data_IF_560071162094
#
_entry.id   IF_560071162094
#
_cell.length_a   1.000
_cell.length_b   1.000
_cell.length_c   1.000
_cell.angle_alpha   90.00
_cell.angle_beta   90.00
_cell.angle_gamma   90.00
#
_symmetry.space_group_name_H-M   'P 1'
#
loop_
_entity.id
_entity.type
_entity.pdbx_description
1 polymer ?
#
# COMPACT_ATOMS: atom_id res chain seq x y z
N UNK A 1 -7.73 -26.80 -0.86
CA UNK A 1 -8.82 -25.83 0.45
C UNK A 1 -10.63 -26.00 -0.33
N UNK A 2 -11.73 -26.68 0.05
CA UNK A 2 -12.76 -27.01 -0.41
C UNK A 2 -13.18 -25.34 -0.30
N UNK A 3 -13.84 -25.05 -1.65
CA UNK A 3 -14.33 -24.10 -1.79
C UNK A 3 -15.01 -23.62 -1.27
N UNK A 4 -16.00 -24.18 -0.21
CA UNK A 4 -16.57 -23.28 0.96
C UNK A 4 -15.87 -23.07 2.09
N UNK A 5 -14.70 -23.45 2.57
CA UNK A 5 -13.63 -22.73 3.80
C UNK A 5 -13.25 -21.86 3.23
N UNK A 6 -12.92 -21.77 2.34
CA UNK A 6 -12.19 -20.38 1.61
C UNK A 6 -13.04 -19.06 1.64
N UNK A 7 -14.42 -19.49 1.37
CA UNK A 7 -15.88 -18.07 1.18
C UNK A 7 -15.91 -17.97 2.90
N UNK A 8 -15.54 -18.92 4.01
CA UNK A 8 -15.85 -18.59 5.47
C UNK A 8 -14.70 -18.13 5.85
N UNK A 9 -13.37 -18.26 5.40
CA UNK A 9 -12.38 -17.39 5.79
C UNK A 9 -12.39 -16.26 5.05
N UNK A 10 -12.63 -16.01 3.80
CA UNK A 10 -12.24 -14.44 3.11
C UNK A 10 -13.49 -13.55 3.64
N UNK A 11 -14.88 -14.02 4.28
CA UNK A 11 -15.65 -13.39 4.55
C UNK A 11 -15.26 -13.20 6.06
N UNK A 12 -14.33 -13.39 7.29
CA UNK A 12 -14.22 -13.07 7.93
C UNK A 12 -13.18 -12.17 8.26
N UNK A 13 -12.44 -12.57 7.33
CA UNK A 13 -10.89 -11.66 7.25
C UNK A 13 -11.10 -10.99 6.54
N UNK A 14 -12.06 -10.49 5.53
CA UNK A 14 -12.63 -9.38 4.71
C UNK A 14 -12.77 -7.93 5.87
N UNK A 15 -14.05 -7.91 7.08
CA UNK A 15 -14.02 -6.78 7.80
C UNK A 15 -12.43 -6.42 8.92
N UNK A 16 -12.18 -7.70 9.51
CA UNK A 16 -10.50 -7.42 10.16
C UNK A 16 -9.33 -6.72 9.35
N UNK A 17 -9.48 -7.41 8.24
CA UNK A 17 -8.40 -6.50 7.44
C UNK A 17 -8.74 -4.83 6.93
N UNK A 18 -9.71 -4.93 6.94
CA UNK A 18 -10.83 -3.46 6.57
C UNK A 18 -9.99 -2.41 7.93
N UNK A 19 -10.01 -3.51 8.92
CA UNK A 19 -10.09 -2.57 10.57
C UNK A 19 -8.57 -2.43 10.60
N UNK A 20 -7.69 -3.28 10.50
CA UNK A 20 -6.48 -3.76 10.95
C UNK A 20 -5.93 -2.50 9.80
N UNK A 21 -6.21 -2.44 8.40
CA UNK A 21 -5.88 -0.92 7.97
C UNK A 21 -6.29 0.15 8.34
N UNK A 22 -7.57 0.26 8.50
CA UNK A 22 -8.12 2.07 9.09
C UNK A 22 -6.95 1.90 10.21
N UNK A 23 -6.43 1.08 11.29
CA UNK A 23 -6.16 1.12 12.73
C UNK A 23 -4.45 1.39 12.31
N UNK A 24 -3.89 1.13 11.22
CA UNK A 24 -2.41 1.15 11.36
C UNK A 24 -1.67 2.75 10.47
N UNK A 25 -3.42 3.20 9.41
CA UNK A 25 -2.76 4.31 9.17
C UNK A 25 -2.53 4.34 7.88
N UNK A 26 -2.97 5.21 6.50
CA UNK A 26 -2.23 5.34 5.84
C UNK A 26 -0.57 5.97 5.35
N UNK A 27 -0.34 5.89 4.24
CA UNK A 27 1.40 5.22 3.86
C UNK A 27 2.45 6.72 4.23
N UNK A 28 1.53 7.69 5.30
CA UNK A 28 2.16 8.96 5.65
C UNK A 28 3.14 8.54 7.10
N UNK A 29 3.99 7.99 7.00
CA UNK A 29 5.30 8.43 7.59
C UNK A 29 5.80 8.29 9.47
N UNK A 30 4.72 7.48 9.58
CA UNK A 30 5.00 7.04 11.29
C UNK A 30 4.43 5.74 11.90
N UNK A 31 5.64 4.73 11.90
CA UNK A 31 5.55 3.47 12.55
C UNK A 31 5.90 2.68 11.30
N UNK A 32 7.22 2.37 10.92
CA UNK A 32 7.42 1.43 10.18
C UNK A 32 7.35 0.24 10.31
N UNK A 33 7.30 -0.18 11.22
CA UNK A 33 7.13 -1.52 12.08
C UNK A 33 5.82 -2.05 11.81
N UNK A 34 4.78 -1.23 12.01
CA UNK A 34 3.29 -2.05 12.11
C UNK A 34 3.09 -1.73 10.43
N UNK A 35 3.20 -0.75 9.84
CA UNK A 35 3.33 -1.07 8.14
C UNK A 35 4.13 -1.86 7.57
N UNK A 36 5.13 -1.86 7.81
CA UNK A 36 6.14 -3.47 7.56
C UNK A 36 5.16 -4.87 7.53
N UNK A 37 4.61 -4.88 8.72
CA UNK A 37 4.23 -5.44 9.36
C UNK A 37 2.70 -6.20 8.50
N UNK A 38 2.08 -5.07 8.22
CA UNK A 38 0.53 -4.93 7.47
C UNK A 38 1.05 -5.32 6.25
N UNK A 39 1.91 -4.62 5.46
CA UNK A 39 2.37 -5.02 3.99
C UNK A 39 2.84 -6.17 3.92
N UNK A 40 3.29 -7.43 5.06
CA UNK A 40 4.02 -8.55 5.08
C UNK A 40 2.84 -9.68 4.77
N UNK A 41 1.53 -9.06 5.79
CA UNK A 41 0.54 -9.83 6.14
C UNK A 41 -0.53 -9.47 4.70
N UNK A 42 -0.26 -8.56 4.36
CA UNK A 42 -1.19 -8.32 3.07
C UNK A 42 -0.84 -9.01 1.79
N UNK A 43 0.89 -9.00 1.74
CA UNK A 43 1.33 -9.63 0.52
C UNK A 43 1.40 -11.18 1.06
N UNK A 44 1.07 -11.81 2.29
CA UNK A 44 0.62 -13.16 2.02
C UNK A 44 -0.42 -13.82 1.99
N UNK A 45 -1.35 -12.42 2.42
CA UNK A 45 -2.58 -12.98 1.90
C UNK A 45 -2.78 -13.08 0.76
N UNK A 46 -2.73 -12.23 0.04
CA UNK A 46 -2.44 -11.94 -1.54
C UNK A 46 -2.08 -13.66 -2.24
N UNK A 47 -1.00 -13.50 -1.36
CA UNK A 47 -0.24 -14.96 -2.05
C UNK A 47 -0.97 -16.36 -2.00
N UNK A 48 -1.67 -16.24 -0.65
CA UNK A 48 -2.22 -17.64 -0.57
C UNK A 48 -3.78 -17.33 -0.87
N UNK A 49 -4.34 -16.66 -1.41
CA UNK A 49 -5.31 -16.08 -1.95
C UNK A 49 -5.05 -16.67 -4.01
N UNK A 50 -4.09 -16.76 -3.83
CA UNK A 50 -3.43 -16.80 -5.43
C UNK A 50 -3.04 -18.13 -5.37
N UNK A 51 -2.63 -18.56 -4.41
CA UNK A 51 -2.10 -20.08 -4.89
C UNK A 51 -3.33 -20.63 -4.68
N UNK A 52 -4.17 -20.38 -3.51
CA UNK A 52 -5.59 -21.18 -3.44
C UNK A 52 -6.66 -20.94 -4.79
N UNK A 53 -6.12 -20.05 -5.33
CA UNK A 53 -6.91 -19.75 -6.54
C UNK A 53 -7.71 -20.54 -7.99
N UNK A 54 -7.79 -21.69 -7.65
CA UNK A 54 -8.43 -22.37 -8.61
C UNK A 54 -9.29 -22.01 -9.18
N UNK A 55 -9.88 -21.28 -9.80
CA UNK A 55 -11.02 -21.04 -10.78
C UNK A 55 -12.08 -19.56 -10.58
N UNK A 56 -11.38 -18.97 -9.68
CA UNK A 56 -12.39 -18.11 -9.33
C UNK A 56 -11.32 -16.50 -10.19
N UNK A 57 -10.10 -16.82 -10.72
CA UNK A 57 -9.52 -15.65 -11.55
C UNK A 57 -9.94 -15.83 -12.85
N UNK A 58 -11.00 -14.89 -13.30
CA UNK A 58 -11.31 -15.19 -14.56
C UNK A 58 -12.25 -13.84 -14.84
N UNK A 59 -12.39 -13.25 -16.05
CA UNK A 59 -13.18 -12.38 -16.53
C UNK A 59 -12.53 -11.39 -16.14
N UNK A 60 -13.50 -10.19 -15.43
CA UNK A 60 -12.48 -9.13 -15.15
C UNK A 60 -12.05 -9.14 -13.67
N UNK A 61 -11.54 -9.87 -13.16
CA UNK A 61 -10.83 -10.54 -11.98
C UNK A 61 -9.76 -10.66 -12.69
N UNK A 62 -9.70 -11.53 -13.78
CA UNK A 62 -8.03 -11.46 -14.23
C UNK A 62 -7.57 -10.50 -14.88
N UNK A 63 -8.52 -9.56 -15.72
CA UNK A 63 -7.87 -8.47 -16.29
C UNK A 63 -7.41 -7.25 -14.80
N UNK A 64 -8.24 -7.21 -13.77
CA UNK A 64 -7.79 -6.28 -13.09
C UNK A 64 -6.53 -6.33 -12.43
N UNK A 65 -6.25 -7.95 -12.09
CA UNK A 65 -5.19 -8.48 -11.44
C UNK A 65 -3.59 -8.33 -12.76
N UNK A 66 -3.96 -8.37 -13.98
CA UNK A 66 -2.99 -8.16 -14.92
C UNK A 66 -2.80 -6.92 -14.98
N UNK A 67 -3.53 -5.83 -14.81
CA UNK A 67 -3.05 -3.99 -14.22
C UNK A 67 -2.71 -3.68 -13.43
N UNK A 68 -2.72 -4.51 -12.39
CA UNK A 68 -2.17 -4.63 -11.10
C UNK A 68 -0.66 -5.03 -11.20
N UNK A 69 -0.27 -6.21 -11.94
CA UNK A 69 0.52 -6.48 -12.12
C UNK A 69 1.74 -5.35 -12.95
N UNK A 70 0.78 -5.28 -14.19
CA UNK A 70 1.87 -4.46 -14.96
C UNK A 70 2.34 -3.08 -14.14
N UNK A 71 1.23 -2.76 -13.03
CA UNK A 71 1.34 -1.19 -12.06
C UNK A 71 2.86 -1.75 -11.65
N UNK A 72 2.90 -2.71 -10.96
CA UNK A 72 3.79 -3.05 -10.14
C UNK A 72 5.42 -3.44 -10.48
N UNK A 73 5.43 -4.20 -11.94
CA UNK A 73 6.34 -3.75 -12.62
C UNK A 73 6.88 -2.04 -13.22
N UNK A 74 5.82 -1.66 -13.54
CA UNK A 74 6.77 -0.21 -13.89
C UNK A 74 6.99 0.46 -12.19
N UNK A 75 6.43 0.13 -11.20
CA UNK A 75 7.05 0.85 -10.25
C UNK A 75 8.57 0.30 -9.69
N UNK A 76 8.28 -1.41 -9.86
CA UNK A 76 9.81 -1.78 -10.23
C UNK A 76 11.12 -1.72 -11.15
N UNK A 77 10.54 -1.18 -12.25
CA UNK A 77 11.11 -0.86 -13.25
C UNK A 77 12.06 0.51 -12.77
N UNK A 78 11.14 1.44 -12.31
CA UNK A 78 11.21 2.76 -11.50
C UNK A 78 13.09 2.38 -10.82
N UNK A 79 12.86 1.64 -9.74
CA UNK A 79 13.98 1.72 -9.19
C UNK A 79 15.40 0.59 -9.91
N UNK A 80 15.47 0.21 -11.19
CA UNK A 80 16.56 -0.29 -11.87
C UNK A 80 17.27 1.14 -12.23
N UNK A 81 18.45 1.28 -11.97
CA UNK A 81 19.38 1.92 -11.96
C UNK A 81 19.81 2.25 -13.90
N UNK A 82 20.08 3.79 -13.93
CA UNK A 82 20.37 4.02 -15.49
C UNK A 82 21.08 3.66 -15.60
N UNK A 83 21.68 3.11 -17.03
CA UNK A 83 23.04 2.94 -17.72
C UNK A 83 23.88 4.50 -17.86
N UNK A 84 25.22 4.15 -17.33
CA UNK A 84 25.60 5.33 -17.07
C UNK A 84 26.20 6.29 -18.63
N UNK A 85 26.27 5.50 -19.50
CA UNK A 85 26.10 6.01 -21.15
C UNK A 85 24.71 7.03 -21.09
N UNK A 86 23.62 6.79 -20.20
CA UNK A 86 22.67 7.47 -20.70
C UNK A 86 22.56 8.98 -19.32
N UNK A 87 23.22 8.63 -18.39
CA UNK A 87 23.29 9.72 -17.26
C UNK A 87 24.49 10.95 -17.58
N UNK A 88 25.53 10.18 -18.00
CA UNK A 88 26.50 11.09 -18.89
C UNK A 88 26.04 12.10 -19.55
N UNK A 89 24.66 11.66 -20.11
CA UNK A 89 24.65 12.67 -21.36
C UNK A 89 23.59 13.44 -21.25
N UNK A 90 23.46 13.53 -20.19
CA UNK A 90 22.28 14.31 -19.74
C UNK A 90 22.40 15.66 -19.50
N UNK A 91 22.22 16.81 -20.15
CA UNK A 91 22.61 18.39 -19.81
C UNK A 91 22.87 18.37 -18.41
N UNK A 92 23.77 19.19 -18.01
CA UNK A 92 24.36 19.21 -16.96
C UNK A 92 24.89 18.34 -15.96
N UNK A 93 25.05 16.86 -16.57
CA UNK A 93 25.67 15.88 -15.71
C UNK A 93 26.96 15.96 -16.24
N UNK A 94 27.36 16.40 -17.81
CA UNK A 94 28.97 15.69 -17.98
C UNK A 94 29.85 16.62 -16.85
N UNK A 95 29.65 17.82 -16.73
CA UNK A 95 30.90 18.69 -15.57
C UNK A 95 30.61 17.91 -14.40
N UNK A 96 29.72 17.19 -13.70
CA UNK A 96 29.78 17.01 -12.35
C UNK A 96 30.72 15.29 -12.79
N UNK A 97 30.62 14.54 -13.72
CA UNK A 97 31.00 13.31 -14.00
C UNK A 97 32.53 13.60 -14.18
N UNK A 98 32.90 15.06 -14.84
CA UNK A 98 34.64 15.25 -15.10
C UNK A 98 34.81 15.42 -13.90
N UNK A 99 34.04 16.43 -12.75
CA UNK A 99 34.84 16.70 -11.48
C UNK A 99 35.27 15.76 -10.67
N UNK A 100 33.81 14.62 -10.83
CA UNK A 100 34.14 13.37 -9.58
C UNK A 100 35.06 12.63 -10.27
N UNK A 101 35.50 11.99 -11.63
CA UNK A 101 36.63 11.75 -12.00
C UNK A 101 38.14 12.27 -11.60
N UNK A 102 38.18 13.96 -11.29
CA UNK A 102 39.09 14.52 -11.30
C UNK A 102 39.55 14.04 -9.70
N UNK A 103 38.45 14.01 -8.55
CA UNK A 103 38.54 13.58 -7.36
C UNK A 103 38.78 11.78 -7.08
N UNK A 104 38.98 11.25 -8.43
CA UNK A 104 39.31 9.74 -8.29
C UNK A 104 38.25 8.91 -7.67
N UNK A 105 36.96 9.31 -7.91
CA UNK A 105 35.54 9.11 -7.30
C UNK A 105 35.15 8.60 -8.71
N UNK A 106 34.47 7.16 -8.17
CA UNK A 106 33.42 6.84 -9.64
C UNK A 106 32.21 7.09 -9.42
N UNK A 107 31.59 7.60 -10.51
CA UNK A 107 30.13 8.31 -10.22
C UNK A 107 28.81 7.27 -10.13
N UNK A 108 28.62 7.60 -9.31
CA UNK A 108 26.92 6.40 -8.84
C UNK A 108 25.96 6.89 -9.85
N UNK A 109 25.71 5.31 -10.30
CA UNK A 109 24.45 5.33 -10.98
C UNK A 109 23.30 5.39 -10.48
N UNK A 110 22.00 6.55 -10.62
CA UNK A 110 21.40 6.99 -10.00
C UNK A 110 20.15 6.17 -11.18
N UNK A 111 19.03 5.65 -9.76
CA UNK A 111 17.80 4.98 -10.11
C UNK A 111 16.93 6.04 -10.90
N UNK A 112 16.02 5.38 -12.09
CA UNK A 112 15.07 6.12 -12.89
C UNK A 112 14.74 7.13 -11.90
N UNK A 113 13.88 6.53 -10.39
CA UNK A 113 12.71 7.37 -9.67
C UNK A 113 13.94 8.25 -9.18
N UNK A 114 13.01 9.86 -8.69
CA UNK A 114 13.91 10.40 -7.68
C UNK A 114 13.48 10.42 -6.61
N UNK A 115 12.73 9.74 -6.08
CA UNK A 115 12.76 8.79 -4.86
C UNK A 115 12.19 7.55 -4.74
N UNK A 116 13.42 6.78 -4.70
CA UNK A 116 14.02 5.49 -4.75
C UNK A 116 13.01 5.01 -3.17
N UNK A 117 13.25 5.20 -2.14
CA UNK A 117 12.69 4.86 -0.93
C UNK A 117 11.20 5.39 -0.98
N UNK A 118 10.56 6.38 -1.23
CA UNK A 118 9.23 6.53 -1.32
C UNK A 118 8.59 5.71 -2.46
N UNK A 119 9.45 5.04 -3.41
CA UNK A 119 8.89 4.15 -5.08
C UNK A 119 8.62 2.85 -4.06
N UNK A 120 9.87 2.66 -3.56
CA UNK A 120 9.71 1.30 -2.29
C UNK A 120 8.30 0.88 -1.49
N UNK A 121 8.54 1.89 -1.19
CA UNK A 121 7.26 2.39 0.58
C UNK A 121 5.77 2.01 -0.32
N UNK A 122 5.97 2.68 -1.78
CA UNK A 122 4.43 3.14 -2.51
C UNK A 122 4.22 1.86 -3.13
N UNK A 123 5.18 0.91 -3.34
CA UNK A 123 5.05 -0.96 -4.13
C UNK A 123 4.67 -2.05 -3.03
N UNK A 124 5.45 -1.45 -1.72
CA UNK A 124 4.89 -2.17 -0.27
C UNK A 124 3.23 -1.87 -0.28
N UNK A 125 2.70 -0.99 -0.01
CA UNK A 125 1.61 0.13 0.13
C UNK A 125 0.72 -0.57 -0.75
N UNK A 126 1.03 -1.02 -2.45
CA UNK A 126 0.28 -1.67 -2.87
C UNK A 126 -0.68 -3.31 -2.79
N UNK A 127 0.50 -3.57 -2.18
CA UNK A 127 0.14 -4.83 -1.86
C UNK A 127 -1.08 -4.94 -0.88
N UNK A 128 -1.70 -3.71 0.00
CA UNK A 128 -3.12 -3.61 0.83
C UNK A 128 -3.67 -3.55 -0.39
N UNK A 129 -4.35 -2.50 -0.98
CA UNK A 129 -5.40 -2.76 -2.27
C UNK A 129 -5.73 -4.12 -2.89
N UNK A 130 -4.32 -4.75 -3.04
CA UNK A 130 -4.36 -5.67 -3.79
C UNK A 130 -5.09 -7.21 -3.20
N UNK A 131 -4.76 -6.83 -2.13
CA UNK A 131 -5.26 -8.23 -0.58
C UNK A 131 -6.55 -8.10 -0.69
N UNK A 132 -6.96 -7.07 -0.69
CA UNK A 132 -8.31 -6.29 -0.12
C UNK A 132 -9.32 -6.91 -1.74
N UNK A 133 -8.97 -6.21 -2.62
CA UNK A 133 -9.22 -6.81 -4.09
C UNK A 133 -9.39 -8.26 -4.57
N UNK A 134 -8.47 -9.01 -3.70
CA UNK A 134 -8.03 -10.46 -3.69
C UNK A 134 -9.55 -11.45 -3.17
N UNK A 135 -9.42 -11.03 -1.65
CA UNK A 135 -10.46 -11.30 -0.85
C UNK A 135 -12.14 -10.90 -1.31
N UNK A 136 -12.44 -9.79 -1.75
CA UNK A 136 -13.46 -9.22 -1.92
C UNK A 136 -14.16 -10.34 -3.48
N UNK A 137 -12.97 -10.31 -4.31
CA UNK A 137 -12.97 -11.68 -5.50
C UNK A 137 -13.45 -12.60 -5.20
N UNK A 138 -12.83 -12.93 -4.01
CA UNK A 138 -12.72 -14.65 -3.56
C UNK A 138 -14.17 -14.83 -3.15
N UNK A 139 -14.57 -14.04 -2.47
CA UNK A 139 -16.25 -14.06 -2.10
C UNK A 139 -17.35 -14.34 -2.92
N UNK A 140 -16.96 -14.05 -4.13
CA UNK A 140 -17.87 -13.84 -5.08
C UNK A 140 -18.35 -12.24 -5.03
N UNK A 141 -18.64 -11.26 -6.32
CA UNK A 141 -19.03 -9.89 -6.52
C UNK A 141 -20.52 -9.74 -5.56
N UNK A 142 -21.32 -10.40 -5.49
CA UNK A 142 -22.52 -10.23 -5.24
C UNK A 142 -22.60 -10.14 -3.58
N UNK A 143 -22.24 -11.66 -2.88
CA UNK A 143 -21.93 -11.08 -1.71
C UNK A 143 -20.53 -10.60 -0.88
N UNK A 144 -19.60 -10.58 -1.76
CA UNK A 144 -18.56 -9.65 -1.03
C UNK A 144 -19.04 -7.79 -0.86
N UNK A 145 -19.93 -7.77 -2.04
CA UNK A 145 -20.80 -6.22 -2.41
C UNK A 145 -21.67 -6.10 -1.32
N UNK A 146 -22.81 -6.81 -0.97
CA UNK A 146 -23.61 -6.79 0.75
C UNK A 146 -22.98 -6.54 1.81
N UNK A 147 -21.64 -7.10 1.98
CA UNK A 147 -20.93 -6.94 3.03
C UNK A 147 -19.95 -5.68 2.93
N UNK A 148 -19.59 -5.00 2.10
CA UNK A 148 -18.20 -3.65 1.82
C UNK A 148 -19.92 -2.71 1.58
N UNK A 149 -21.06 -2.77 1.34
CA UNK A 149 -22.41 -1.59 1.23
C UNK A 149 -22.18 -1.47 2.64
N UNK A 150 -22.66 -2.20 3.75
CA UNK A 150 -22.21 -1.87 4.98
C UNK A 150 -20.87 -1.68 5.81
N UNK A 151 -19.72 -2.68 5.46
CA UNK A 151 -18.40 -2.55 6.03
C UNK A 151 -17.97 -0.86 5.97
N UNK A 152 -18.01 -0.48 4.49
CA UNK A 152 -17.33 0.93 4.56
C UNK A 152 -18.06 2.16 4.50
N UNK A 153 -19.27 2.25 5.05
CA UNK A 153 -19.89 3.17 5.29
C UNK A 153 -20.11 3.33 6.74
N UNK A 154 -19.77 2.05 7.40
CA UNK A 154 -19.63 1.99 8.66
C UNK A 154 -18.13 2.70 9.54
N UNK A 155 -17.34 2.03 8.87
CA UNK A 155 -15.90 2.40 8.86
C UNK A 155 -15.32 3.92 8.74
N UNK A 156 -15.93 4.64 7.66
CA UNK A 156 -15.58 5.85 6.76
C UNK A 156 -16.62 6.75 7.99
N UNK A 157 -17.49 6.09 8.61
CA UNK A 157 -18.45 6.65 9.68
C UNK A 157 -17.76 7.15 11.22
N UNK A 158 -17.15 5.50 11.11
CA UNK A 158 -16.43 5.81 12.38
C UNK A 158 -15.60 6.24 12.85
N UNK A 159 -14.70 6.42 11.37
CA UNK A 159 -13.33 7.39 11.44
C UNK A 159 -13.97 8.90 11.13
N UNK A 160 -14.78 9.43 10.77
CA UNK A 160 -15.31 10.93 10.76
C UNK A 160 -15.53 10.82 11.98
N UNK A 161 -16.20 10.34 12.29
CA UNK A 161 -16.57 10.84 13.76
C UNK A 161 -15.44 11.01 15.06
N UNK A 162 -14.68 10.03 14.61
CA UNK A 162 -13.11 9.99 15.50
C UNK A 162 -12.32 11.05 15.41
N UNK A 163 -12.12 11.40 14.02
CA UNK A 163 -11.79 12.83 13.37
C UNK A 163 -12.33 14.04 13.73
N UNK A 164 -13.96 14.00 14.42
CA UNK A 164 -14.46 15.22 14.60
C UNK A 164 -14.42 14.77 16.04
N UNK A 165 -13.99 14.08 16.87
CA UNK A 165 -14.08 13.79 18.36
C UNK A 165 -12.12 14.35 18.36
N UNK A 166 -11.45 13.82 17.82
CA UNK A 166 -10.46 14.65 17.97
C UNK A 166 -10.08 16.30 17.92
N UNK A 167 -10.57 16.84 16.86
CA UNK A 167 -10.81 18.39 16.74
C UNK A 167 -11.43 18.86 17.92
N UNK A 168 -12.67 18.28 19.04
CA UNK A 168 -13.27 18.76 19.48
C UNK A 168 -12.78 18.90 21.12
N UNK A 169 -12.28 17.82 21.13
CA UNK A 169 -11.63 16.90 22.41
C UNK A 169 -10.27 16.64 22.66
N UNK A 170 -9.47 16.27 21.31
CA UNK A 170 -8.30 16.47 21.22
C UNK A 170 -7.14 17.26 22.40
N UNK A 171 -7.74 18.25 22.32
CA UNK A 171 -6.55 19.56 23.55
C UNK A 171 -6.65 18.38 24.79
N UNK A 172 -7.89 18.11 24.88
CA UNK A 172 -8.05 17.80 26.78
C UNK A 172 -8.17 16.22 27.00
N UNK A 173 -7.94 15.54 25.66
CA UNK A 173 -7.43 14.27 25.80
C UNK A 173 -6.36 13.47 25.03
N UNK A 174 -5.48 13.20 25.60
CA UNK A 174 -4.01 12.87 24.46
C UNK A 174 -4.40 11.26 24.11
N UNK A 175 -5.40 10.71 24.62
CA UNK A 175 -5.66 9.66 24.32
C UNK A 175 -6.48 9.20 23.04
N UNK A 176 -7.04 10.12 22.00
CA UNK A 176 -7.81 10.24 20.92
C UNK A 176 -6.87 10.43 19.90
N UNK A 177 -5.31 10.57 20.09
CA UNK A 177 -4.67 10.58 18.78
C UNK A 177 -4.14 9.07 19.67
N UNK A 178 -4.08 8.49 18.32
CA UNK A 178 -3.87 6.70 18.07
C UNK A 178 -1.83 6.66 17.75
N UNK A 179 -1.23 8.34 17.05
CA UNK A 179 -0.04 8.24 16.97
C UNK A 179 0.44 9.37 17.57
N UNK A 180 1.52 9.62 18.05
CA UNK A 180 2.14 10.27 18.98
C UNK A 180 2.95 11.82 18.18
N UNK A 181 3.08 11.40 16.78
CA UNK A 181 2.85 13.08 15.82
C UNK A 181 2.22 12.98 15.04
N UNK A 182 0.88 13.45 15.61
CA UNK A 182 -0.18 14.46 14.69
C UNK A 182 -0.20 15.95 15.04
N UNK A 183 -0.58 16.82 14.31
CA UNK A 183 -0.40 18.18 14.75
C UNK A 183 -2.03 18.53 15.35
N UNK A 184 -1.55 19.01 16.93
CA UNK A 184 -2.35 18.87 17.70
C UNK A 184 -3.60 20.53 17.28
N UNK A 185 -4.60 19.29 17.11
CA UNK A 185 -6.24 19.89 16.67
C UNK A 185 -6.46 20.32 15.05
N UNK A 186 -5.46 19.52 14.44
CA UNK A 186 -6.19 18.78 13.32
C UNK A 186 -6.71 17.88 12.87
N UNK A 187 -7.54 17.22 12.12
CA UNK A 187 -8.35 16.11 11.93
C UNK A 187 -7.08 14.94 11.48
N UNK A 188 -7.14 14.21 12.40
CA UNK A 188 -6.03 12.55 11.63
C UNK A 188 -6.84 11.36 11.54
N UNK A 189 -8.23 11.73 11.52
CA UNK A 189 -9.14 10.40 11.03
C UNK A 189 -9.00 9.96 9.92
N UNK A 190 -8.22 8.69 9.96
CA UNK A 190 -8.11 7.52 9.47
C UNK A 190 -8.90 6.72 8.45
#
# INVERSE_FOLDING_TARGET
>A
MSGALRRILARTLLPVFLLAGLLTGGASLEGEFEQAIFFSVSGLLAAALFVGAQGWIRGGVATALLFALVTALILIAQLVPLPRAFVAGLPDRAAAFETLSILGLAPETLPLSLAPDATLGGLLAFLAPVAAFCLTAAIKWSRGADLLKWTLPLLAGASALLGLAQIFLGKANPALYLHDFTAPGQPVGQ
#
